data_IF_546031338996
#
_entry.id   IF_546031338996
#
_cell.length_a   1.000
_cell.length_b   1.000
_cell.length_c   1.000
_cell.angle_alpha   90.00
_cell.angle_beta   90.00
_cell.angle_gamma   90.00
#
_symmetry.space_group_name_H-M   'P 1'
#
loop_
_entity.id
_entity.type
_entity.pdbx_description
1 polymer ?
#
# COMPACT_ATOMS: atom_id res chain seq x y z
N UNK A 1 1.17 -23.15 -5.76
CA UNK A 1 0.07 -22.55 -5.27
C UNK A 1 -0.13 -21.20 -5.96
N UNK A 2 0.30 -20.51 -7.64
CA UNK A 2 0.44 -19.11 -7.41
C UNK A 2 -0.75 -18.62 -8.60
N UNK A 3 -1.72 -19.97 -9.20
CA UNK A 3 -2.96 -19.63 -9.73
C UNK A 3 -4.10 -18.48 -9.48
N UNK A 4 -4.30 -18.04 -8.31
CA UNK A 4 -5.00 -17.62 -7.60
C UNK A 4 -4.54 -15.78 -7.59
N UNK A 5 -3.32 -15.98 -8.13
CA UNK A 5 -2.61 -13.93 -7.77
C UNK A 5 -2.50 -13.37 -8.89
N UNK A 6 -3.26 -11.95 -8.84
CA UNK A 6 -3.36 -11.61 -10.08
C UNK A 6 -2.00 -10.91 -10.48
N UNK A 7 -2.05 -10.80 -12.10
CA UNK A 7 -0.59 -11.05 -12.93
C UNK A 7 0.66 -9.61 -12.44
N UNK A 8 0.14 -8.75 -11.60
CA UNK A 8 1.33 -7.54 -11.21
C UNK A 8 1.75 -8.36 -9.85
N UNK A 9 0.90 -9.21 -9.06
CA UNK A 9 1.92 -9.50 -8.12
C UNK A 9 2.47 -11.17 -8.04
N UNK A 10 2.74 -11.88 -9.34
CA UNK A 10 3.21 -12.61 -9.95
C UNK A 10 4.15 -12.01 -10.38
N UNK A 11 4.34 -10.92 -11.02
CA UNK A 11 5.63 -10.37 -11.56
C UNK A 11 6.60 -9.99 -10.16
N UNK A 12 5.91 -9.20 -9.58
CA UNK A 12 6.52 -8.93 -8.10
C UNK A 12 6.91 -10.45 -7.66
N UNK A 13 6.55 -11.00 -7.05
CA UNK A 13 6.82 -12.25 -6.49
C UNK A 13 8.61 -12.53 -7.26
N UNK A 14 8.28 -12.78 -8.44
CA UNK A 14 9.55 -12.94 -9.66
C UNK A 14 10.90 -11.97 -9.00
N UNK A 15 10.50 -11.03 -9.61
CA UNK A 15 11.41 -10.09 -9.25
C UNK A 15 12.18 -10.01 -7.48
N UNK A 16 11.33 -10.41 -6.48
CA UNK A 16 11.97 -10.39 -5.24
C UNK A 16 12.46 -11.49 -5.10
N UNK A 17 12.50 -12.90 -5.70
CA UNK A 17 12.86 -14.02 -5.62
C UNK A 17 14.45 -13.98 -5.12
N UNK A 18 15.38 -12.95 -6.04
CA UNK A 18 16.67 -13.19 -5.81
C UNK A 18 17.16 -12.63 -4.39
N UNK A 19 15.96 -11.87 -3.79
CA UNK A 19 16.64 -10.85 -2.90
C UNK A 19 15.60 -11.22 -1.38
N UNK A 20 14.93 -12.58 -1.71
CA UNK A 20 14.25 -13.30 -0.69
C UNK A 20 15.17 -13.44 0.91
N UNK A 21 14.32 -13.32 1.89
CA UNK A 21 14.99 -13.75 3.04
C UNK A 21 16.54 -13.22 3.57
N UNK A 22 16.36 -11.37 2.81
CA UNK A 22 17.37 -10.77 2.82
C UNK A 22 16.91 -9.51 3.68
N UNK A 23 15.94 -9.44 4.47
CA UNK A 23 15.67 -8.64 5.43
C UNK A 23 15.61 -7.31 4.94
N UNK A 24 15.33 -6.61 3.49
CA UNK A 24 15.33 -5.38 2.41
C UNK A 24 14.11 -4.92 2.82
N UNK A 25 13.85 -4.05 2.64
CA UNK A 25 12.66 -3.07 2.11
C UNK A 25 12.56 -3.02 0.85
N UNK A 26 11.02 -3.34 0.23
CA UNK A 26 10.91 -3.37 -1.25
C UNK A 26 9.82 -1.66 -1.25
N UNK A 27 10.44 -0.93 -1.79
CA UNK A 27 8.98 0.11 -2.41
C UNK A 27 8.87 0.20 -3.70
N UNK A 28 7.15 0.06 -3.60
CA UNK A 28 6.85 -0.03 -4.99
C UNK A 28 5.63 0.86 -5.01
N UNK A 29 5.35 1.35 -6.84
CA UNK A 29 4.30 1.68 -7.57
C UNK A 29 2.93 1.01 -6.70
N UNK A 30 1.62 1.94 -6.36
CA UNK A 30 0.25 1.49 -6.39
C UNK A 30 -0.13 0.62 -7.36
N UNK A 31 0.48 0.38 -8.59
CA UNK A 31 0.13 -0.44 -9.98
C UNK A 31 -0.02 -2.07 -9.04
N UNK A 32 1.47 -1.79 -8.22
CA UNK A 32 1.90 -3.59 -7.77
C UNK A 32 1.08 -3.54 -6.05
N UNK A 33 0.61 -2.44 -5.63
CA UNK A 33 -0.22 -2.45 -4.09
C UNK A 33 -0.93 -3.24 -4.35
N UNK A 34 -1.17 -4.39 -3.50
CA UNK A 34 -1.87 -5.13 -2.81
C UNK A 34 -1.57 -6.01 -1.78
N UNK A 35 -3.05 -6.12 -0.80
CA UNK A 35 -2.65 -6.73 0.44
C UNK A 35 -2.39 -8.45 0.14
N UNK A 36 -2.55 -8.96 -1.05
CA UNK A 36 -2.29 -10.64 -1.07
C UNK A 36 -0.67 -10.24 -1.51
N UNK A 37 0.00 -9.22 -2.42
CA UNK A 37 1.12 -9.05 -2.43
C UNK A 37 2.08 -8.98 -1.36
N UNK A 38 1.56 -8.20 0.00
CA UNK A 38 2.24 -7.39 1.35
C UNK A 38 2.47 -9.07 1.99
N UNK A 39 1.09 -10.00 2.02
CA UNK A 39 1.23 -11.23 2.40
C UNK A 39 1.96 -12.24 2.22
N UNK A 40 2.46 -12.40 0.73
CA UNK A 40 3.67 -13.03 -0.19
C UNK A 40 4.80 -12.68 0.47
N UNK A 41 4.93 -11.11 0.14
CA UNK A 41 6.19 -10.38 0.48
C UNK A 41 6.82 -11.48 1.76
N UNK A 42 6.30 -10.82 3.06
CA UNK A 42 6.08 -11.19 4.86
C UNK A 42 6.84 -12.53 4.83
N UNK A 43 6.29 -13.63 4.24
CA UNK A 43 6.59 -15.01 4.23
C UNK A 43 7.83 -15.41 3.21
N UNK A 44 8.31 -14.18 2.42
CA UNK A 44 9.66 -14.50 1.88
C UNK A 44 10.66 -13.31 2.76
N UNK A 45 10.24 -12.74 4.40
CA UNK A 45 11.42 -12.35 4.97
C UNK A 45 11.47 -10.84 4.32
N UNK A 46 10.68 -10.21 3.94
CA UNK A 46 10.81 -8.97 3.38
C UNK A 46 9.31 -7.88 3.76
N UNK A 47 10.27 -6.43 3.98
CA UNK A 47 8.71 -5.47 4.09
C UNK A 47 8.47 -4.36 2.87
N UNK A 48 7.44 -4.20 2.40
CA UNK A 48 6.76 -3.59 1.24
C UNK A 48 6.47 -2.03 2.03
N UNK A 49 6.80 -1.11 1.30
CA UNK A 49 6.28 -0.13 1.35
C UNK A 49 5.86 0.53 -0.02
N UNK A 50 4.65 1.06 0.17
CA UNK A 50 3.94 1.47 -1.24
C UNK A 50 2.54 2.19 -1.14
N UNK A 51 2.09 3.33 -2.28
CA UNK A 51 1.11 4.11 -2.08
C UNK A 51 -0.37 3.07 -2.13
N UNK A 52 -1.13 3.43 -2.07
CA UNK A 52 -2.52 2.46 -2.60
C UNK A 52 -3.74 3.36 -2.49
N UNK A 53 -3.87 3.32 -3.60
CA UNK A 53 -5.57 4.15 -4.17
C UNK A 53 -6.79 3.79 -3.00
N UNK A 54 -7.25 4.90 -2.92
CA UNK A 54 -8.60 4.97 -2.17
C UNK A 54 -9.98 4.00 -2.06
N UNK A 55 -9.80 3.40 -3.47
CA UNK A 55 -10.66 2.75 -3.90
C UNK A 55 -10.90 1.25 -3.80
N UNK A 56 -9.91 0.86 -2.69
CA UNK A 56 -9.57 -0.66 -2.83
C UNK A 56 -10.52 -0.73 -0.98
N UNK A 57 -11.07 -1.95 -1.60
CA UNK A 57 -12.41 -2.09 -0.57
C UNK A 57 -12.06 -3.05 0.87
N UNK A 58 -10.64 -2.53 0.89
CA UNK A 58 -9.95 -3.12 1.88
C UNK A 58 -10.05 -2.35 2.72
N UNK A 59 -9.67 -1.13 2.41
CA UNK A 59 -9.26 0.55 3.14
C UNK A 59 -10.45 0.34 3.89
N UNK A 60 -10.41 0.27 5.37
CA UNK A 60 -11.70 1.02 6.12
C UNK A 60 -12.23 2.39 6.09
N UNK A 61 -13.16 2.58 6.07
CA UNK A 61 -13.68 3.83 5.84
C UNK A 61 -12.89 5.09 6.64
N UNK A 62 -12.42 4.76 8.08
CA UNK A 62 -11.61 5.77 8.54
C UNK A 62 -10.21 6.43 7.89
N UNK A 63 -10.09 5.70 6.70
CA UNK A 63 -8.99 6.25 5.99
C UNK A 63 -9.40 6.73 4.84
N UNK A 64 -10.11 6.76 4.51
CA UNK A 64 -11.13 7.52 3.27
C UNK A 64 -10.89 8.62 3.07
N UNK A 65 -10.59 9.68 2.35
CA UNK A 65 -10.78 10.97 2.39
C UNK A 65 -12.27 11.53 2.82
N UNK A 66 -12.28 12.13 3.78
CA UNK A 66 -13.12 12.57 4.73
C UNK A 66 -13.23 14.32 4.70
N UNK A 67 -14.20 15.10 3.55
CA UNK A 67 -14.10 16.43 3.80
C UNK A 67 -14.11 16.90 5.28
N UNK A 68 -14.90 16.88 5.74
CA UNK A 68 -15.00 17.23 7.19
C UNK A 68 -13.77 17.06 8.41
N UNK A 69 -12.32 16.40 7.35
CA UNK A 69 -11.19 16.09 8.69
C UNK A 69 -10.68 17.89 8.40
N UNK A 70 -10.03 17.85 9.32
CA UNK A 70 -9.62 19.80 9.31
C UNK A 70 -8.08 19.20 8.53
N UNK A 71 -7.81 20.26 8.24
CA UNK A 71 -6.48 19.72 6.71
C UNK A 71 -5.27 19.71 7.41
N UNK A 72 -5.18 19.61 8.61
CA UNK A 72 -3.88 19.66 9.35
C UNK A 72 -2.98 18.42 10.44
N UNK A 73 -4.19 17.34 10.33
CA UNK A 73 -3.46 16.23 11.02
C UNK A 73 -2.29 15.29 10.29
N UNK A 74 -1.50 15.58 10.41
CA UNK A 74 0.00 15.06 10.09
C UNK A 74 -0.26 13.65 10.71
N UNK A 75 -0.67 12.46 9.35
CA UNK A 75 -0.15 11.59 9.71
C UNK A 75 -0.58 10.63 10.94
N UNK A 76 -1.62 9.73 9.79
CA UNK A 76 -2.55 8.65 10.65
C UNK A 76 -1.77 7.17 10.79
N UNK A 77 -1.41 7.23 11.75
CA UNK A 77 -0.64 5.41 12.03
C UNK A 77 -1.53 4.73 12.22
N UNK A 78 -2.36 3.19 12.03
CA UNK A 78 -3.38 2.42 12.21
C UNK A 78 -2.80 1.49 11.89
N UNK A 79 -2.45 0.35 13.26
CA UNK A 79 -1.99 -0.52 12.96
C UNK A 79 -3.30 -1.40 12.79
N UNK A 80 -3.57 -2.24 11.82
CA UNK A 80 -4.59 -2.95 11.49
C UNK A 80 -4.03 -4.26 11.39
N UNK A 81 -4.42 -5.15 13.00
CA UNK A 81 -4.44 -6.36 13.07
C UNK A 81 -2.70 -7.38 12.94
N UNK A 82 -2.73 -7.18 11.37
CA UNK A 82 -1.17 -7.71 10.38
C UNK A 82 -0.45 -7.02 9.84
N UNK A 83 -1.04 -5.72 9.37
CA UNK A 83 -0.81 -4.55 8.64
C UNK A 83 -0.37 -3.48 9.20
N UNK A 84 1.19 -3.26 8.52
CA UNK A 84 1.19 -1.53 9.29
C UNK A 84 0.42 -0.05 8.31
N UNK A 85 -0.51 -0.01 8.19
CA UNK A 85 -1.31 0.52 7.05
C UNK A 85 -0.96 2.17 7.23
N UNK A 86 -0.04 3.11 6.57
CA UNK A 86 0.35 4.25 7.06
C UNK A 86 -0.69 4.93 5.86
N UNK A 87 -1.07 6.03 6.65
CA UNK A 87 -2.35 7.03 5.75
C UNK A 87 -1.63 8.55 6.08
N UNK A 88 -1.15 9.00 5.09
CA UNK A 88 -1.10 10.77 5.32
C UNK A 88 -2.24 11.34 4.17
N UNK A 89 -3.14 12.06 4.66
CA UNK A 89 -4.07 12.96 3.93
C UNK A 89 -3.62 14.22 3.99
N UNK A 90 -2.79 15.27 3.17
CA UNK A 90 -2.34 15.91 2.90
C UNK A 90 -4.01 16.51 1.99
N UNK A 91 -4.78 17.01 2.25
CA UNK A 91 -6.02 17.66 1.59
C UNK A 91 -5.20 19.05 1.08
N UNK A 92 -4.21 19.23 0.53
CA UNK A 92 -4.38 20.25 -1.09
C UNK A 92 -4.83 19.78 -1.81
N UNK A 93 -6.21 20.14 -2.31
CA UNK A 93 -6.74 20.86 -3.46
C UNK A 93 -5.95 20.26 -4.80
N UNK A 94 -5.25 19.41 -5.57
CA UNK A 94 -4.76 19.66 -6.55
C UNK A 94 -4.82 20.91 -7.22
N UNK A 95 -3.44 21.71 -6.97
CA UNK A 95 -3.11 23.11 -7.81
C UNK A 95 -2.88 22.81 -9.05
N UNK A 96 -3.88 22.18 -9.76
CA UNK A 96 -4.12 22.68 -11.11
C UNK A 96 -5.54 23.28 -11.96
N UNK A 97 -5.73 24.58 -12.02
CA UNK A 97 -6.46 25.40 -12.59
C UNK A 97 -6.44 25.09 -14.05
N UNK A 98 -7.92 23.87 -14.17
CA UNK A 98 -8.47 23.52 -15.30
C UNK A 98 -8.46 24.89 -15.84
N UNK A 99 -7.72 24.53 -17.34
CA UNK A 99 -7.91 25.34 -18.34
C UNK A 99 -9.25 25.01 -19.19
#
# INVERSE_FOLDING_TARGET
MMSKLTHPTQVVLRLIAPIAYSNRNITGDNWYSSIELIDEVRKCGLTYVGTMRTNKMQIPPQFQPNRSRPAHFFIIWIFWENHDCFSCTETRKSCYPSL
#
